data_IF_942281732684
#
_entry.id   IF_942281732684
#
_cell.length_a   1.000
_cell.length_b   1.000
_cell.length_c   1.000
_cell.angle_alpha   90.00
_cell.angle_beta   90.00
_cell.angle_gamma   90.00
#
_symmetry.space_group_name_H-M   'P 1'
#
loop_
_entity.id
_entity.type
_entity.pdbx_description
1 polymer ?
#
# COMPACT_ATOMS: atom_id res chain seq x y z
N UNK A 1 4.81 10.08 4.60
CA UNK A 1 4.68 8.91 5.87
C UNK A 1 5.93 8.45 5.19
N UNK A 2 7.53 8.10 5.99
CA UNK A 2 8.41 7.21 5.05
C UNK A 2 8.86 6.04 5.83
N UNK A 3 8.75 4.79 5.20
CA UNK A 3 9.63 3.81 5.81
C UNK A 3 11.25 3.63 5.12
N UNK A 4 11.96 2.91 5.29
CA UNK A 4 13.07 2.03 4.61
C UNK A 4 12.64 0.65 3.82
N UNK A 5 12.88 0.47 2.40
CA UNK A 5 12.74 -0.39 2.05
C UNK A 5 13.98 -1.49 2.33
N UNK A 6 14.49 -2.48 1.98
CA UNK A 6 15.46 -3.58 2.24
C UNK A 6 16.94 -3.35 1.98
N UNK A 7 16.89 -2.01 1.06
CA UNK A 7 18.17 -1.10 0.83
C UNK A 7 18.69 -0.01 1.73
N UNK A 8 17.56 0.24 2.74
CA UNK A 8 17.98 1.19 3.68
C UNK A 8 17.18 2.41 3.20
N UNK A 9 16.91 2.37 1.88
CA UNK A 9 16.37 3.68 1.14
C UNK A 9 15.22 3.86 1.94
N UNK A 10 15.32 5.42 2.05
CA UNK A 10 13.86 6.00 2.36
C UNK A 10 12.81 6.06 1.33
N UNK A 11 11.47 5.17 1.42
CA UNK A 11 10.76 5.21 0.79
C UNK A 11 9.46 5.98 1.55
N UNK A 12 9.13 7.06 0.91
CA UNK A 12 7.70 7.62 1.42
C UNK A 12 6.82 7.06 0.85
N UNK A 13 6.37 6.50 1.50
CA UNK A 13 4.23 5.49 1.34
C UNK A 13 3.56 6.31 1.07
N UNK A 14 3.60 7.97 0.96
CA UNK A 14 2.86 9.26 0.49
C UNK A 14 3.39 9.59 -0.94
N UNK A 15 4.02 8.93 -1.64
CA UNK A 15 4.63 9.43 -2.84
C UNK A 15 4.53 8.37 -3.70
N UNK A 16 3.70 8.73 -5.43
CA UNK A 16 3.80 7.63 -6.36
C UNK A 16 5.26 6.94 -6.23
N UNK A 17 5.43 5.40 -6.33
CA UNK A 17 6.64 4.55 -6.26
C UNK A 17 5.99 3.26 -7.39
N UNK A 18 5.96 3.11 -8.60
CA UNK A 18 5.69 2.19 -9.49
C UNK A 18 5.67 1.13 -9.44
N UNK A 19 6.79 0.73 -9.02
CA UNK A 19 7.55 -0.80 -8.41
C UNK A 19 6.97 -1.55 -7.40
N UNK A 20 6.55 -0.35 -6.32
CA UNK A 20 6.13 -0.60 -4.68
C UNK A 20 4.98 -1.09 -5.45
N UNK A 21 3.33 -0.52 -6.54
CA UNK A 21 1.99 -1.34 -6.48
C UNK A 21 2.62 -2.30 -7.24
N UNK A 22 3.51 -2.63 -8.37
CA UNK A 22 3.17 -3.52 -9.00
C UNK A 22 3.55 -4.63 -7.90
N UNK A 23 4.75 -4.41 -7.42
CA UNK A 23 5.10 -6.07 -6.23
C UNK A 23 3.91 -5.81 -5.74
N UNK A 24 3.24 -4.70 -4.95
CA UNK A 24 1.83 -4.99 -3.99
C UNK A 24 1.09 -5.62 -4.45
N UNK A 25 0.02 -5.50 -5.78
CA UNK A 25 -0.39 -5.88 -6.62
C UNK A 25 -0.39 -7.31 -6.78
N UNK A 26 0.95 -8.02 -7.39
CA UNK A 26 1.37 -9.33 -7.55
C UNK A 26 1.16 -10.29 -6.21
N UNK A 27 2.13 -9.94 -5.13
CA UNK A 27 1.88 -10.53 -3.95
C UNK A 27 0.65 -10.84 -2.90
N UNK A 28 -0.22 -10.13 -3.68
CA UNK A 28 -2.31 -9.85 -3.05
C UNK A 28 -2.29 -10.02 -3.50
N UNK A 29 -2.63 -11.11 -5.05
CA UNK A 29 -3.53 -10.76 -6.35
C UNK A 29 -4.94 -11.88 -5.70
N UNK A 30 -4.45 -12.73 -4.95
CA UNK A 30 -5.35 -13.89 -4.45
C UNK A 30 -6.30 -13.31 -3.27
N UNK A 31 -6.32 -12.25 -2.66
CA UNK A 31 -7.37 -10.97 -2.19
C UNK A 31 -7.55 -9.99 -2.63
N UNK A 32 -8.94 -10.14 -2.95
CA UNK A 32 -9.90 -9.12 -3.42
C UNK A 32 -9.64 -7.42 -2.92
N UNK A 33 -10.17 -8.23 -1.53
CA UNK A 33 -9.74 -7.28 -0.21
C UNK A 33 -8.74 -6.19 -0.29
N UNK A 34 -7.21 -6.85 -0.09
CA UNK A 34 -6.01 -6.17 -0.54
C UNK A 34 -5.75 -5.54 -1.97
N UNK A 35 -6.23 -5.84 -2.70
CA UNK A 35 -6.36 -5.29 -4.25
C UNK A 35 -7.06 -4.08 -3.85
N UNK A 36 -8.60 -4.29 -3.50
CA UNK A 36 -9.36 -2.91 -3.59
C UNK A 36 -8.32 -1.96 -2.43
N UNK A 37 -8.45 -2.65 -1.29
CA UNK A 37 -7.46 -1.65 -0.33
C UNK A 37 -6.07 -0.94 -1.60
N UNK A 38 -5.54 -1.52 -1.82
CA UNK A 38 -3.92 -1.27 -2.67
C UNK A 38 -4.70 -0.09 -3.81
N UNK A 39 -5.51 -0.95 -4.23
CA UNK A 39 -6.10 0.46 -5.89
C UNK A 39 -6.48 1.60 -4.81
N UNK A 40 -7.60 1.97 -3.95
CA UNK A 40 -7.73 2.62 -2.93
C UNK A 40 -6.48 3.62 -2.64
N UNK A 41 -5.85 2.94 -2.33
CA UNK A 41 -3.85 3.73 -2.39
C UNK A 41 -3.39 4.39 -3.64
N UNK A 42 -3.86 3.62 -4.67
CA UNK A 42 -3.05 4.25 -5.92
C UNK A 42 -3.52 5.10 -6.10
N UNK A 43 -4.85 5.10 -6.00
CA UNK A 43 -5.51 6.70 -6.85
C UNK A 43 -5.36 7.50 -5.54
N UNK A 44 -5.26 7.60 -4.26
CA UNK A 44 -5.23 8.60 -3.48
C UNK A 44 -3.99 9.17 -4.10
N UNK A 45 -2.61 8.41 -4.21
CA UNK A 45 -1.17 8.77 -4.31
C UNK A 45 -0.74 9.37 -5.71
N UNK A 46 -1.13 8.25 -6.64
CA UNK A 46 -0.82 8.53 -7.65
C UNK A 46 -2.10 9.82 -8.58
N UNK A 47 -3.26 9.46 -8.51
CA UNK A 47 -4.59 10.24 -8.90
C UNK A 47 -4.16 11.17 -8.25
N UNK A 48 -4.32 11.51 -7.19
CA UNK A 48 -4.25 12.34 -5.92
C UNK A 48 -6.12 13.00 -5.54
N UNK A 49 -6.80 11.61 -6.43
CA UNK A 49 -8.07 11.61 -5.68
C UNK A 49 -8.62 12.09 -4.13
N UNK A 50 -9.62 12.67 -4.40
CA UNK A 50 -10.15 12.81 -3.17
C UNK A 50 -10.79 11.44 -2.84
N UNK A 51 -11.41 11.38 -1.22
CA UNK A 51 -12.05 9.88 -0.67
C UNK A 51 -13.58 10.02 -1.75
N UNK A 52 -14.43 11.08 -1.91
CA UNK A 52 -15.45 11.20 -2.81
C UNK A 52 -15.34 10.61 -4.19
N UNK A 53 -13.78 11.22 -4.84
CA UNK A 53 -13.93 10.66 -6.26
C UNK A 53 -13.52 9.01 -6.01
N UNK A 54 -12.14 8.94 -5.39
CA UNK A 54 -12.55 6.64 -5.29
C UNK A 54 -13.24 6.51 -4.48
N UNK A 55 -14.24 7.04 -3.50
CA UNK A 55 -15.54 6.04 -3.45
C UNK A 55 -16.31 5.67 -4.53
N UNK A 56 -16.45 6.86 -5.73
CA UNK A 56 -17.14 6.59 -6.89
C UNK A 56 -16.30 5.79 -7.91
N UNK A 57 -15.24 5.40 -8.12
CA UNK A 57 -14.32 4.73 -8.94
C UNK A 57 -14.57 3.55 -8.39
N UNK A 58 -14.40 2.94 -7.31
CA UNK A 58 -14.71 1.87 -5.83
C UNK A 58 -16.22 1.10 -6.25
N UNK A 59 -16.63 2.49 -6.55
CA UNK A 59 -18.14 1.96 -6.71
C UNK A 59 -18.76 1.79 -4.95
N UNK A 60 -18.08 2.50 -3.28
CA UNK A 60 -18.57 2.48 -2.47
C UNK A 60 -18.22 3.71 -1.81
N UNK A 61 -18.93 3.66 -0.12
CA UNK A 61 -18.97 4.91 0.40
C UNK A 61 -17.67 5.20 1.29
N UNK A 62 -17.52 6.89 1.16
CA UNK A 62 -16.74 7.79 1.80
C UNK A 62 -15.84 6.47 2.74
N UNK A 63 -16.66 6.40 4.30
CA UNK A 63 -16.61 5.93 5.21
C UNK A 63 -15.56 4.23 4.85
N UNK A 64 -15.89 3.54 3.69
CA UNK A 64 -15.16 2.43 3.21
C UNK A 64 -13.84 2.37 2.81
N UNK A 65 -13.87 3.92 2.10
CA UNK A 65 -12.88 4.00 1.24
C UNK A 65 -11.61 4.57 2.92
N UNK A 66 -12.48 5.40 3.48
CA UNK A 66 -10.77 5.41 4.60
C UNK A 66 -10.57 4.61 5.29
N UNK A 67 -11.35 3.12 5.61
CA UNK A 67 -10.87 1.50 6.12
C UNK A 67 -9.48 0.84 4.82
N UNK A 68 -10.08 1.32 3.47
CA UNK A 68 -9.41 0.81 2.51
C UNK A 68 -7.84 1.82 2.46
N UNK A 69 -8.17 2.55 2.94
CA UNK A 69 -6.44 3.51 2.65
C UNK A 69 -6.07 3.22 3.83
N UNK A 70 -6.41 3.16 5.05
CA UNK A 70 -5.65 2.54 6.52
C UNK A 70 -5.21 0.98 6.33
N UNK A 71 -5.94 0.16 5.79
CA UNK A 71 -5.06 -1.00 5.27
C UNK A 71 -4.40 -1.42 4.67
N UNK A 72 -4.30 -0.42 3.08
CA UNK A 72 -3.14 -0.11 1.86
C UNK A 72 -2.06 0.48 2.59
N UNK A 73 -2.05 1.27 3.59
CA UNK A 73 -0.89 1.94 3.77
C UNK A 73 -0.12 0.64 4.69
N UNK A 74 -1.03 -0.26 5.70
CA UNK A 74 -0.33 -1.48 5.78
C UNK A 74 0.23 -2.64 5.93
N UNK A 75 -0.54 -2.94 4.82
CA UNK A 75 0.29 -3.48 3.64
C UNK A 75 1.44 -3.25 3.17
N UNK A 76 1.50 -1.85 2.52
CA UNK A 76 2.39 -1.57 1.90
C UNK A 76 3.37 -1.28 3.18
N UNK A 77 3.80 -1.10 4.32
CA UNK A 77 4.39 -0.90 5.45
C UNK A 77 5.02 -2.75 5.94
N UNK A 78 4.02 -3.46 5.94
CA UNK A 78 4.41 -4.77 6.18
C UNK A 78 5.39 -5.69 5.40
N UNK A 79 5.11 -5.18 3.50
CA UNK A 79 5.96 -5.58 2.64
C UNK A 79 7.01 -4.83 2.76
N UNK A 80 7.20 -3.80 3.32
CA UNK A 80 8.61 -3.09 2.67
C UNK A 80 9.44 -3.34 4.06
N UNK A 81 8.63 -4.10 5.46
CA UNK A 81 9.49 -4.47 6.19
C UNK A 81 9.87 -5.68 6.36
N UNK A 82 9.40 -6.28 5.98
CA UNK A 82 9.42 -7.93 5.77
C UNK A 82 10.46 -8.19 4.81
N UNK A 83 11.44 -7.12 3.83
CA UNK A 83 12.30 -7.93 2.96
C UNK A 83 13.35 -7.38 3.94
N UNK A 84 13.79 -7.23 4.86
CA UNK A 84 15.04 -7.14 6.25
C UNK A 84 14.69 -8.85 6.24
N UNK A 85 15.96 -9.43 5.88
CA UNK A 85 16.00 -10.89 6.38
C UNK A 85 16.62 -10.39 8.06
N UNK A 86 15.33 -11.30 8.91
CA UNK A 86 16.26 -11.11 10.55
C UNK A 86 17.38 -12.34 10.32
N UNK A 87 18.12 -11.51 10.41
CA UNK A 87 19.67 -12.56 11.18
C UNK A 87 19.13 -12.59 12.06
N UNK A 88 18.85 -14.08 12.07
CA UNK A 88 18.89 -15.01 13.44
C UNK A 88 19.75 -15.38 13.44
N UNK A 89 20.99 -14.23 14.59
CA UNK A 89 21.96 -15.00 14.80
C UNK A 89 21.74 -15.92 15.87
N UNK A 90 21.62 -16.72 15.41
CA UNK A 90 21.75 -18.54 16.40
C UNK A 90 23.48 -17.93 17.05
N UNK A 91 23.06 -17.54 18.14
CA UNK A 91 24.51 -18.06 19.32
C UNK A 91 24.22 -19.02 19.83
#
# INVERSE_FOLDING_TARGET
MSVRDKRGAKVDLDRPNHDLWTYLISVNRDSPHNIRAISALMLRLLGNLSLDQIARVLKTHRGRVSRLLRRGRLIARTHLQAEEPVEVSLG
#
